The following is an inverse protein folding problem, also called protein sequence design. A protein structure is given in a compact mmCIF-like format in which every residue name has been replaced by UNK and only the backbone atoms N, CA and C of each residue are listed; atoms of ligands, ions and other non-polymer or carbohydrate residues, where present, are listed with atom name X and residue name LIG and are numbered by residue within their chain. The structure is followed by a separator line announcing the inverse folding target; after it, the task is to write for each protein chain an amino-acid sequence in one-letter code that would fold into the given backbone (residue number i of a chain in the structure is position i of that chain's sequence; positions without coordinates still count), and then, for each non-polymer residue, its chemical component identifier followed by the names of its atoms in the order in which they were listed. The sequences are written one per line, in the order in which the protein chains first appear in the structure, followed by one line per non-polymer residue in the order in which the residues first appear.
data_IF_664039080750
#
_entry.id   IF_664039080750
#
_cell.length_a   1.000
_cell.length_b   1.000
_cell.length_c   1.000
_cell.angle_alpha   90.00
_cell.angle_beta   90.00
_cell.angle_gamma   90.00
#
_symmetry.space_group_name_H-M   'P 1'
#
loop_
_entity.id
_entity.type
_entity.pdbx_description
1 polymer ?
#
# COMPACT_ATOMS: atom_id res chain seq x y z
N UNK A 1 8.47 -24.82 9.61
CA UNK A 1 6.91 -25.28 9.99
C UNK A 1 6.01 -24.27 9.32
N UNK A 2 5.26 -24.56 8.27
CA UNK A 2 4.47 -23.38 7.27
C UNK A 2 3.89 -22.46 8.15
N UNK A 3 2.92 -23.11 9.24
CA UNK A 3 2.55 -22.01 10.39
C UNK A 3 2.86 -22.08 11.46
N UNK A 4 3.21 -21.62 12.58
CA UNK A 4 2.94 -21.67 14.11
C UNK A 4 1.27 -21.25 14.80
N UNK A 5 1.08 -22.48 14.91
CA UNK A 5 -1.08 -22.40 15.09
C UNK A 5 -0.81 -21.72 15.91
N UNK A 6 -0.79 -21.64 17.34
CA UNK A 6 -0.81 -21.21 18.62
C UNK A 6 -0.73 -20.06 18.44
N UNK A 7 0.41 -19.53 17.40
CA UNK A 7 0.55 -17.52 17.39
C UNK A 7 -0.31 -17.52 16.60
N UNK A 8 -0.82 -17.54 15.21
CA UNK A 8 -1.24 -17.65 14.28
C UNK A 8 -2.74 -17.48 14.98
N UNK A 9 -3.37 -18.09 15.65
CA UNK A 9 -4.74 -18.07 16.17
C UNK A 9 -4.72 -16.87 17.00
N UNK A 10 -3.58 -16.56 17.61
CA UNK A 10 -3.87 -15.22 18.85
C UNK A 10 -4.10 -14.25 18.05
N UNK A 11 -3.75 -14.00 16.86
CA UNK A 11 -3.49 -12.82 15.78
C UNK A 11 -5.31 -12.44 15.80
N UNK A 12 -5.67 -10.77 16.35
CA UNK A 12 -7.05 -10.47 16.14
C UNK A 12 -7.83 -10.78 15.64
N UNK A 13 -7.57 -10.19 13.94
CA UNK A 13 -8.04 -10.34 12.82
C UNK A 13 -8.23 -12.00 12.17
N UNK A 14 -7.35 -12.89 12.43
CA UNK A 14 -7.17 -13.97 11.86
C UNK A 14 -8.86 -14.86 13.26
N UNK A 15 -8.01 -14.75 14.22
CA UNK A 15 -9.25 -15.23 15.59
C UNK A 15 -10.71 -14.58 14.59
N UNK A 16 -11.08 -13.29 14.54
CA UNK A 16 -12.38 -12.82 14.37
C UNK A 16 -12.59 -13.90 12.96
N UNK A 17 -11.58 -13.88 12.19
CA UNK A 17 -12.55 -14.56 10.61
C UNK A 17 -12.36 -15.84 11.54
N UNK A 18 -11.91 -16.56 11.80
CA UNK A 18 -11.97 -18.01 12.34
C UNK A 18 -13.60 -18.05 13.56
N UNK A 19 -13.61 -17.37 13.90
CA UNK A 19 -14.98 -17.03 14.79
C UNK A 19 -16.05 -16.70 14.30
N UNK A 20 -16.15 -15.88 13.08
CA UNK A 20 -17.21 -15.77 11.99
C UNK A 20 -17.56 -17.59 11.28
N UNK A 21 -16.49 -18.39 11.54
CA UNK A 21 -16.43 -19.55 10.47
C UNK A 21 -18.44 -19.87 10.51
N UNK A 22 -18.75 -20.54 11.49
CA UNK A 22 -19.96 -21.33 11.47
C UNK A 22 -21.22 -20.41 11.23
N UNK A 23 -21.45 -18.68 11.09
CA UNK A 23 -22.47 -17.96 11.41
C UNK A 23 -22.40 -17.69 9.65
N UNK A 24 -20.91 -17.71 9.09
CA UNK A 24 -20.94 -17.56 7.32
C UNK A 24 -21.68 -19.38 6.52
N UNK A 25 -20.85 -20.08 7.40
CA UNK A 25 -21.17 -21.52 6.74
C UNK A 25 -22.51 -21.83 6.65
N UNK A 26 -23.11 -21.50 7.54
CA UNK A 26 -24.70 -21.66 8.14
C UNK A 26 -25.47 -20.80 7.39
N UNK A 27 -25.35 -19.41 6.95
CA UNK A 27 -26.30 -18.51 6.24
C UNK A 27 -26.01 -19.12 4.65
N UNK A 28 -24.54 -18.53 4.09
CA UNK A 28 -24.33 -19.02 2.93
C UNK A 28 -24.29 -20.49 2.18
N UNK A 29 -23.68 -21.43 2.71
CA UNK A 29 -23.78 -22.73 2.45
C UNK A 29 -25.02 -23.09 1.75
N UNK A 30 -25.86 -23.64 2.49
CA UNK A 30 -27.03 -23.51 2.25
C UNK A 30 -27.82 -22.78 0.75
N UNK A 31 -27.56 -21.64 0.68
CA UNK A 31 -27.65 -20.66 -0.26
C UNK A 31 -27.39 -21.45 -1.75
N UNK A 32 -25.92 -21.25 -1.31
CA UNK A 32 -24.94 -21.47 -3.17
C UNK A 32 -24.95 -23.12 -2.38
N UNK A 33 -25.24 -24.31 -2.50
CA UNK A 33 -25.57 -25.41 -2.67
C UNK A 33 -27.01 -25.90 -3.42
N UNK A 34 -27.82 -24.48 -3.20
CA UNK A 34 -29.26 -24.03 -4.26
C UNK A 34 -28.92 -23.29 -5.13
N UNK A 35 -28.37 -23.08 -6.27
CA UNK A 35 -27.71 -22.38 -6.60
C UNK A 35 -28.82 -21.84 -8.07
N UNK A 36 -29.80 -22.40 -8.04
CA UNK A 36 -31.23 -21.94 -8.70
C UNK A 36 -32.00 -21.02 -7.82
N UNK A 37 -32.31 -21.06 -7.02
CA UNK A 37 -33.14 -20.41 -5.86
C UNK A 37 -32.49 -19.14 -5.38
N UNK A 38 -31.19 -18.98 -6.05
CA UNK A 38 -30.75 -17.67 -5.41
C UNK A 38 -30.71 -16.30 -5.66
N UNK A 39 -31.47 -15.38 -4.21
CA UNK A 39 -31.88 -14.47 -4.92
C UNK A 39 -30.67 -13.28 -5.02
N UNK A 40 -31.09 -12.22 -5.85
CA UNK A 40 -29.96 -11.04 -5.86
C UNK A 40 -28.95 -10.82 -4.38
N UNK A 41 -30.54 -10.03 -3.65
CA UNK A 41 -29.53 -9.83 -1.77
C UNK A 41 -28.87 -10.92 -1.76
N UNK A 42 -29.30 -12.39 -1.79
CA UNK A 42 -28.64 -13.05 -1.08
C UNK A 42 -27.00 -13.23 -2.14
N UNK A 43 -26.85 -12.87 -3.13
CA UNK A 43 -25.16 -12.72 -3.85
C UNK A 43 -24.62 -11.78 -2.99
N UNK A 44 -25.01 -10.45 -3.24
CA UNK A 44 -25.17 -8.82 -2.75
C UNK A 44 -24.24 -9.60 -1.36
N UNK A 45 -25.11 -10.10 -0.84
CA UNK A 45 -24.71 -10.15 0.94
C UNK A 45 -23.43 -10.61 1.01
N UNK A 46 -23.31 -11.68 0.35
CA UNK A 46 -22.07 -12.46 0.40
C UNK A 46 -21.00 -11.90 -0.28
N UNK A 47 -20.80 -11.31 -1.16
CA UNK A 47 -20.05 -10.15 -1.78
C UNK A 47 -19.55 -9.27 -1.06
N UNK A 48 -20.56 -8.81 -0.01
CA UNK A 48 -20.04 -8.08 1.14
C UNK A 48 -18.94 -8.19 2.00
N UNK A 49 -17.86 -7.89 2.19
CA UNK A 49 -16.93 -8.21 3.63
C UNK A 49 -17.88 -7.87 4.95
N UNK A 50 -19.14 -6.69 5.21
CA UNK A 50 -19.73 -6.88 6.40
C UNK A 50 -20.68 -8.15 6.59
N UNK A 51 -20.93 -9.22 5.70
CA UNK A 51 -21.52 -10.56 5.69
C UNK A 51 -20.73 -11.89 6.00
N UNK A 52 -19.62 -11.72 4.84
CA UNK A 52 -18.74 -12.75 4.22
C UNK A 52 -17.94 -12.71 5.71
N UNK A 53 -17.49 -11.42 6.01
CA UNK A 53 -16.34 -11.36 7.75
C UNK A 53 -15.17 -12.26 7.02
N UNK A 54 -14.37 -12.15 5.88
CA UNK A 54 -13.48 -12.50 5.30
C UNK A 54 -12.90 -12.18 4.20
N UNK A 55 -13.81 -12.15 2.74
CA UNK A 55 -13.33 -11.93 1.80
C UNK A 55 -13.57 -10.46 1.14
N UNK A 56 -12.67 -9.46 1.13
CA UNK A 56 -12.63 -8.02 0.62
C UNK A 56 -12.87 -8.01 -0.78
N UNK A 57 -13.43 -6.63 -1.22
CA UNK A 57 -13.12 -6.67 -2.45
C UNK A 57 -14.13 -7.48 -3.88
N UNK A 58 -14.78 -8.57 -3.24
CA UNK A 58 -15.48 -9.41 -4.02
C UNK A 58 -16.63 -8.52 -4.37
N UNK A 59 -17.10 -7.74 -3.48
CA UNK A 59 -18.19 -6.44 -4.83
C UNK A 59 -17.28 -5.81 -6.04
N UNK A 60 -16.04 -5.53 -6.15
CA UNK A 60 -15.66 -4.84 -6.84
C UNK A 60 -16.05 -5.06 -8.28
N UNK A 61 -16.22 -6.38 -8.55
CA UNK A 61 -15.68 -7.06 -9.25
C UNK A 61 -17.48 -8.23 -9.78
N UNK A 62 -17.81 -8.80 -8.63
CA UNK A 62 -19.09 -8.97 -8.77
C UNK A 62 -20.32 -8.71 -8.60
N UNK A 63 -20.58 -7.43 -8.50
CA UNK A 63 -21.82 -7.22 -8.62
C UNK A 63 -22.42 -6.19 -10.06
N UNK A 64 -21.66 -6.45 -10.78
CA UNK A 64 -22.47 -6.37 -12.34
C UNK A 64 -22.76 -7.92 -12.84
N UNK A 65 -22.45 -8.70 -12.64
CA UNK A 65 -22.95 -10.32 -12.79
C UNK A 65 -24.39 -10.82 -11.82
N UNK A 66 -24.82 -9.42 -11.13
CA UNK A 66 -26.12 -9.86 -10.32
C UNK A 66 -26.98 -8.84 -10.65
N UNK A 67 -26.32 -8.65 -12.49
CA UNK A 67 -27.66 -7.96 -13.25
C UNK A 67 -28.25 -9.11 -13.85
N UNK A 68 -27.87 -9.80 -14.47
CA UNK A 68 -28.38 -11.12 -14.55
C UNK A 68 -28.12 -12.57 -13.92
N UNK A 69 -29.08 -12.45 -13.30
CA UNK A 69 -29.28 -13.87 -12.44
C UNK A 69 -29.52 -14.91 -13.04
N UNK A 70 -30.24 -14.83 -14.19
CA UNK A 70 -30.45 -16.30 -14.81
C UNK A 70 -29.20 -16.71 -14.93
N UNK A 71 -28.44 -16.13 -15.67
CA UNK A 71 -26.77 -16.69 -16.10
C UNK A 71 -26.47 -16.75 -14.76
N UNK A 72 -26.24 -15.79 -14.01
CA UNK A 72 -25.40 -16.24 -12.46
C UNK A 72 -25.85 -17.59 -12.06
N UNK A 73 -27.06 -17.66 -11.76
CA UNK A 73 -27.86 -18.86 -11.38
C UNK A 73 -27.47 -20.69 -12.04
N UNK A 74 -27.43 -20.21 -13.55
CA UNK A 74 -27.43 -21.35 -14.62
C UNK A 74 -25.62 -21.54 -14.23
N UNK A 75 -24.86 -20.85 -14.29
CA UNK A 75 -23.20 -20.81 -14.23
C UNK A 75 -23.14 -21.11 -12.72
N UNK A 76 -23.59 -20.75 -11.74
CA UNK A 76 -23.24 -21.44 -10.16
C UNK A 76 -23.58 -22.81 -10.04
N UNK A 77 -24.81 -23.08 -10.93
CA UNK A 77 -25.49 -24.45 -10.70
C UNK A 77 -24.34 -25.32 -11.19
N UNK A 78 -23.37 -24.91 -12.69
CA UNK A 78 -22.37 -25.90 -12.60
C UNK A 78 -21.44 -25.80 -11.91
N UNK A 79 -20.91 -24.61 -11.24
CA UNK A 79 -19.90 -24.81 -10.25
C UNK A 79 -19.86 -25.53 -8.71
N UNK A 80 -21.17 -25.80 -8.83
CA UNK A 80 -21.31 -26.82 -7.38
C UNK A 80 -21.47 -28.03 -8.10
N UNK A 81 -22.02 -28.44 -9.08
CA UNK A 81 -22.04 -29.96 -9.58
C UNK A 81 -21.09 -30.91 -9.39
N UNK A 82 -20.80 -31.42 -7.77
CA UNK A 82 -19.95 -32.65 -7.48
C UNK A 82 -20.16 -33.67 -8.30
N UNK A 83 -20.74 -33.87 -9.06
CA UNK A 83 -21.02 -35.19 -10.64
C UNK A 83 -19.79 -34.65 -11.37
N UNK A 84 -19.30 -33.22 -11.72
CA UNK A 84 -18.45 -33.19 -12.64
C UNK A 84 -16.86 -33.03 -12.45
N UNK A 85 -16.07 -32.72 -13.05
CA UNK A 85 -14.46 -32.51 -13.28
C UNK A 85 -14.64 -31.01 -12.32
N UNK A 86 -13.46 -30.80 -11.37
CA UNK A 86 -13.51 -29.44 -10.51
C UNK A 86 -12.88 -28.73 -11.62
N UNK A 87 -11.96 -29.14 -11.96
CA UNK A 87 -11.36 -28.16 -13.39
C UNK A 87 -12.07 -27.82 -14.61
N UNK A 88 -13.45 -28.68 -14.91
CA UNK A 88 -13.77 -28.41 -15.78
C UNK A 88 -14.94 -27.80 -15.48
N UNK A 89 -15.54 -27.50 -14.12
CA UNK A 89 -16.45 -26.42 -13.86
C UNK A 89 -15.97 -25.14 -13.71
N UNK A 90 -14.81 -25.11 -12.91
CA UNK A 90 -14.52 -24.20 -12.89
C UNK A 90 -13.96 -22.99 -13.83
N UNK A 91 -13.30 -24.02 -15.03
CA UNK A 91 -12.75 -22.93 -16.60
C UNK A 91 -14.29 -22.81 -17.16
N UNK A 92 -15.32 -23.15 -16.90
CA UNK A 92 -16.67 -22.71 -17.77
C UNK A 92 -17.59 -21.74 -16.96
N UNK A 93 -17.08 -21.76 -15.71
CA UNK A 93 -17.70 -20.37 -14.72
C UNK A 93 -16.70 -19.39 -15.17
N UNK A 94 -15.23 -19.33 -15.46
CA UNK A 94 -14.80 -18.10 -15.66
C UNK A 94 -14.89 -18.01 -17.05
N UNK A 95 -15.11 -18.70 -18.25
CA UNK A 95 -15.62 -18.15 -19.46
C UNK A 95 -17.00 -17.65 -19.16
N UNK A 96 -17.58 -17.95 -18.84
CA UNK A 96 -19.57 -17.19 -18.77
C UNK A 96 -19.61 -16.19 -18.04
N UNK A 97 -18.87 -16.25 -16.88
CA UNK A 97 -18.89 -14.95 -15.94
C UNK A 97 -17.68 -13.95 -16.29
N UNK A 98 -18.10 -12.81 -17.18
CA UNK A 98 -17.00 -12.02 -17.25
C UNK A 98 -17.07 -11.28 -15.94
N UNK A 99 -16.36 -10.26 -15.41
CA UNK A 99 -15.96 -10.19 -14.00
C UNK A 99 -16.14 -11.00 -12.90
N UNK A 100 -16.00 -12.60 -12.81
CA UNK A 100 -15.93 -13.14 -11.38
C UNK A 100 -14.67 -13.76 -12.01
N UNK A 101 -13.52 -13.55 -11.05
CA UNK A 101 -12.57 -14.34 -10.92
C UNK A 101 -12.10 -15.60 -9.63
N UNK A 102 -11.39 -16.41 -10.11
CA UNK A 102 -11.23 -17.75 -9.07
C UNK A 102 -11.23 -17.50 -7.90
N UNK A 103 -11.23 -16.29 -7.13
CA UNK A 103 -10.81 -16.16 -5.59
C UNK A 103 -12.58 -15.74 -5.17
N UNK A 104 -13.26 -15.30 -6.07
CA UNK A 104 -14.89 -15.51 -5.93
C UNK A 104 -15.20 -16.65 -5.89
N UNK A 105 -14.93 -17.16 -6.94
CA UNK A 105 -15.95 -18.73 -7.35
C UNK A 105 -15.36 -19.74 -6.37
N UNK A 106 -13.87 -19.49 -5.51
CA UNK A 106 -13.34 -20.74 -4.91
C UNK A 106 -13.65 -20.49 -3.58
N UNK A 107 -14.15 -19.12 -3.05
CA UNK A 107 -14.99 -18.63 -2.01
C UNK A 107 -16.13 -19.32 -1.85
N UNK A 108 -16.89 -19.00 -2.84
CA UNK A 108 -18.41 -19.94 -2.92
C UNK A 108 -18.31 -21.11 -2.93
N UNK A 109 -17.39 -22.18 -3.27
CA UNK A 109 -17.36 -23.09 -3.44
C UNK A 109 -16.95 -24.07 -2.07
N UNK A 110 -16.13 -22.93 -1.15
CA UNK A 110 -15.64 -23.38 0.18
C UNK A 110 -17.15 -22.89 1.02
N UNK A 111 -17.68 -21.63 0.82
CA UNK A 111 -18.71 -22.41 1.35
C UNK A 111 -19.86 -22.99 1.54
N UNK A 112 -19.93 -23.60 0.35
CA UNK A 112 -21.12 -24.64 -0.53
C UNK A 112 -20.66 -25.93 0.53
N UNK A 113 -18.98 -25.92 -0.12
CA UNK A 113 -18.82 -27.53 0.77
C UNK A 113 -17.45 -27.08 1.59
N UNK A 114 -17.39 -26.93 2.45
CA UNK A 114 -16.24 -26.50 3.69
C UNK A 114 -14.91 -28.06 3.60
N UNK A 115 -15.88 -28.95 3.76
CA UNK A 115 -14.88 -30.14 3.79
C UNK A 115 -14.25 -30.59 2.44
N UNK A 116 -14.73 -29.82 1.42
CA UNK A 116 -14.03 -30.01 -0.30
C UNK A 116 -13.01 -28.99 -0.98
N UNK A 117 -13.12 -28.09 -0.46
CA UNK A 117 -13.01 -26.64 -0.92
C UNK A 117 -11.89 -25.88 -0.31
N UNK A 118 -10.99 -25.55 -0.30
CA UNK A 118 -9.88 -24.64 -0.06
C UNK A 118 -9.94 -23.11 -1.33
N UNK A 119 -9.85 -21.93 -0.17
CA UNK A 119 -9.59 -20.45 -1.40
C UNK A 119 -8.24 -20.38 -2.08
N UNK A 120 -8.46 -20.29 -3.65
CA UNK A 120 -7.47 -19.56 -4.31
C UNK A 120 -7.57 -18.15 -4.72
N UNK A 121 -6.79 -17.44 -3.71
CA UNK A 121 -6.80 -15.75 -3.83
C UNK A 121 -5.27 -15.39 -3.69
N UNK A 122 -5.02 -14.16 -4.42
CA UNK A 122 -3.73 -13.12 -4.20
C UNK A 122 -3.19 -14.06 -2.94
N UNK A 123 -3.66 -13.79 -1.81
CA UNK A 123 -3.55 -14.12 -0.19
C UNK A 123 -2.34 -15.34 -0.06
N UNK A 124 -3.56 -16.44 -0.66
CA UNK A 124 -3.43 -17.72 -0.38
C UNK A 124 -1.78 -17.93 -1.74
N UNK A 125 -2.05 -17.67 -2.89
CA UNK A 125 -0.94 -17.52 -3.68
C UNK A 125 -0.04 -17.36 -3.36
N UNK A 126 0.28 -15.93 -2.72
CA UNK A 126 1.69 -15.24 -2.19
C UNK A 126 2.09 -15.79 -1.02
N UNK A 127 1.31 -16.21 -0.43
CA UNK A 127 1.69 -17.23 0.84
C UNK A 127 2.60 -18.75 0.47
N UNK A 128 1.77 -19.06 -0.28
CA UNK A 128 2.23 -20.75 -0.54
C UNK A 128 3.63 -20.50 -1.66
N UNK A 129 3.69 -19.17 -2.18
CA UNK A 129 5.30 -19.49 -3.03
C UNK A 129 6.06 -18.90 -2.14
N UNK A 130 6.01 -17.56 -1.32
CA UNK A 130 7.12 -17.69 -0.14
C UNK A 130 7.56 -18.69 0.76
N UNK A 131 6.09 -19.90 0.86
CA UNK A 131 6.27 -20.98 2.12
C UNK A 131 7.05 -22.04 1.24
N UNK A 132 7.09 -22.07 -0.13
CA UNK A 132 7.65 -23.23 -0.80
C UNK A 132 6.84 -24.49 -1.15
N UNK A 133 5.27 -23.97 -1.07
CA UNK A 133 3.94 -24.95 -1.44
C UNK A 133 3.65 -24.43 -2.99
N UNK A 134 4.02 -23.19 -3.48
CA UNK A 134 3.44 -23.30 -4.58
C UNK A 134 3.72 -24.11 -6.00
N UNK A 135 2.62 -24.85 -6.63
CA UNK A 135 3.45 -25.75 -7.61
C UNK A 135 3.59 -25.54 -8.89
N UNK A 136 4.12 -26.70 -9.34
CA UNK A 136 4.55 -26.20 -10.58
C UNK A 136 4.10 -26.42 -11.51
N UNK A 137 3.46 -25.46 -12.46
CA UNK A 137 2.34 -26.09 -13.84
C UNK A 137 3.50 -26.32 -15.03
N UNK A 138 2.64 -27.25 -15.75
CA UNK A 138 2.88 -26.98 -17.49
C UNK A 138 2.04 -25.88 -18.26
N UNK A 139 3.37 -25.34 -19.31
CA UNK A 139 2.58 -24.87 -20.29
C UNK A 139 1.53 -25.31 -20.85
N UNK A 140 -0.19 -24.36 -20.54
CA UNK A 140 -1.03 -24.56 -20.79
C UNK A 140 -2.17 -25.23 -20.17
N UNK A 141 -1.52 -25.39 -18.91
CA UNK A 141 -2.29 -25.78 -17.94
C UNK A 141 -3.91 -24.91 -17.74
N UNK A 142 -4.94 -24.73 -17.93
CA UNK A 142 -6.00 -24.21 -17.69
C UNK A 142 -6.03 -23.83 -16.39
N UNK A 143 -6.52 -22.81 -15.89
CA UNK A 143 -7.16 -22.14 -14.10
C UNK A 143 -7.72 -23.58 -13.50
N UNK A 144 -8.66 -23.91 -14.15
CA UNK A 144 -9.33 -25.49 -13.30
C UNK A 144 -8.61 -26.32 -12.62
N UNK A 145 -7.62 -26.48 -13.92
CA UNK A 145 -6.60 -27.59 -13.37
C UNK A 145 -5.69 -27.36 -12.43
N UNK A 146 -5.05 -26.19 -12.91
CA UNK A 146 -4.05 -25.07 -11.24
C UNK A 146 -4.97 -25.41 -10.09
N UNK A 147 -6.42 -25.25 -10.09
CA UNK A 147 -7.02 -25.18 -9.01
C UNK A 147 -7.47 -26.21 -8.10
N UNK A 148 -7.52 -27.32 -9.09
CA UNK A 148 -7.19 -29.40 -8.34
C UNK A 148 -6.16 -29.09 -7.72
N UNK A 149 -5.41 -29.06 -8.09
CA UNK A 149 -3.77 -29.00 -7.57
C UNK A 149 -3.22 -28.10 -6.29
N UNK A 150 -3.82 -27.02 -6.37
CA UNK A 150 -4.42 -26.07 -5.41
C UNK A 150 -4.28 -26.31 -4.14
N UNK A 151 -5.95 -26.84 -4.60
CA UNK A 151 -6.77 -27.46 -4.03
C UNK A 151 -6.37 -28.55 -2.73
N UNK A 152 -5.57 -29.52 -3.50
CA UNK A 152 -5.20 -31.07 -2.91
C UNK A 152 -4.21 -30.60 -1.98
N UNK A 153 -3.21 -29.44 -2.32
CA UNK A 153 -2.63 -28.90 -1.31
C UNK A 153 -3.11 -28.43 -0.19
N UNK A 154 -4.17 -27.66 -0.20
CA UNK A 154 -4.72 -26.78 1.08
C UNK A 154 -5.50 -27.71 1.85
N UNK A 155 -6.47 -28.68 0.99
CA UNK A 155 -6.33 -29.81 1.89
C UNK A 155 -5.80 -30.81 3.05
N UNK A 156 -4.18 -30.61 1.99
CA UNK A 156 -3.42 -31.88 2.39
C UNK A 156 -3.02 -31.02 3.56
N UNK A 157 -2.40 -29.41 3.70
CA UNK A 157 -2.23 -28.50 4.73
C UNK A 157 -3.65 -28.56 5.83
N UNK A 158 -4.86 -28.86 5.24
CA UNK A 158 -5.87 -28.41 6.91
C UNK A 158 -5.83 -29.75 7.02
N UNK A 159 -6.09 -31.00 6.57
CA UNK A 159 -5.88 -32.23 7.42
C UNK A 159 -4.25 -32.10 8.11
N UNK A 160 -3.04 -31.89 7.87
CA UNK A 160 -1.87 -31.89 8.54
C UNK A 160 -2.39 -31.41 9.66
N UNK A 161 -2.46 -30.12 9.85
CA UNK A 161 -2.71 -29.68 11.22
C UNK A 161 -4.16 -29.82 11.59
N UNK A 162 -4.95 -30.42 11.10
CA UNK A 162 -6.37 -30.87 11.80
C UNK A 162 -6.85 -29.36 11.70
N UNK A 163 -7.12 -28.62 11.15
CA UNK A 163 -7.94 -27.60 11.27
C UNK A 163 -9.13 -28.22 9.44
N UNK A 164 -9.94 -26.70 10.00
CA UNK A 164 -10.44 -26.98 8.35
C UNK A 164 -10.42 -25.83 7.51
N UNK A 165 -10.85 -25.82 6.00
CA UNK A 165 -10.49 -24.76 5.20
C UNK A 165 -10.44 -23.53 5.30
N UNK A 166 -11.43 -23.19 5.85
CA UNK A 166 -11.90 -22.02 6.10
C UNK A 166 -10.97 -21.25 7.43
N UNK A 167 -10.68 -22.08 8.25
CA UNK A 167 -9.57 -21.74 9.64
C UNK A 167 -7.99 -21.97 8.57
N UNK A 168 -7.97 -22.34 7.16
CA UNK A 168 -6.59 -22.43 6.32
C UNK A 168 -6.44 -21.16 5.83
N UNK A 169 -7.59 -20.97 5.27
CA UNK A 169 -7.72 -19.50 4.72
C UNK A 169 -7.41 -18.12 5.40
N UNK A 170 -8.03 -18.41 6.47
CA UNK A 170 -7.83 -17.50 7.26
C UNK A 170 -6.23 -17.01 8.23
N UNK A 171 -5.53 -18.66 8.10
CA UNK A 171 -4.27 -18.66 8.15
C UNK A 171 -3.37 -18.07 7.34
N UNK A 172 -3.93 -17.97 5.83
CA UNK A 172 -2.97 -16.90 5.03
C UNK A 172 -2.87 -15.67 5.89
N UNK A 173 -3.62 -15.20 6.12
CA UNK A 173 -3.28 -14.03 6.38
C UNK A 173 -2.39 -13.62 7.86
N UNK A 174 -1.70 -14.75 8.51
CA UNK A 174 -1.37 -14.47 10.40
C UNK A 174 -0.20 -13.63 9.93
N UNK A 175 0.73 -13.93 8.58
CA UNK A 175 1.94 -12.72 9.06
C UNK A 175 1.38 -11.71 8.65
N UNK A 176 1.07 -11.52 7.58
CA UNK A 176 0.60 -9.70 7.33
C UNK A 176 -0.31 -9.25 8.35
N UNK A 177 -1.99 -9.78 8.91
CA UNK A 177 -2.08 -9.60 10.18
C UNK A 177 -0.90 -9.39 11.52
N UNK A 178 -0.11 -9.76 11.34
CA UNK A 178 0.36 -9.94 12.62
C UNK A 178 1.31 -8.59 12.38
N UNK A 179 2.07 -8.16 11.08
CA UNK A 179 2.88 -7.35 10.51
C UNK A 179 1.88 -5.90 11.44
N UNK A 180 1.02 -5.59 10.90
CA UNK A 180 0.10 -4.87 11.14
C UNK A 180 -0.45 -4.47 12.32
N UNK A 181 -0.80 -5.64 13.25
CA UNK A 181 -1.64 -5.97 14.55
C UNK A 181 -0.73 -6.05 15.48
N UNK A 182 0.92 -6.36 15.30
CA UNK A 182 1.74 -6.56 16.18
C UNK A 182 2.39 -5.29 16.63
N UNK A 183 1.40 -3.89 16.27
CA UNK A 183 1.88 -2.57 16.23
C UNK A 183 3.56 -2.25 15.79
N UNK A 184 3.74 -2.53 14.36
CA UNK A 184 5.24 -1.70 14.39
C UNK A 184 4.81 -0.28 14.00
N UNK A 185 4.91 0.31 15.27
CA UNK A 185 4.83 1.80 14.69
C UNK A 185 6.15 1.71 13.64
N UNK A 186 5.37 2.81 12.89
CA UNK A 186 7.09 2.65 12.15
C UNK A 186 7.60 4.52 12.66
N UNK A 187 8.76 3.66 12.76
CA UNK A 187 9.54 4.55 14.01
C UNK A 187 9.80 5.83 12.63
N UNK A 188 10.31 7.00 13.04
CA UNK A 188 10.71 8.21 12.18
C UNK A 188 11.63 7.64 10.99
N UNK A 189 12.56 6.76 11.53
CA UNK A 189 13.05 6.19 10.64
C UNK A 189 12.41 5.11 9.50
N UNK A 190 11.77 4.32 10.07
CA UNK A 190 11.02 3.22 8.93
C UNK A 190 9.92 4.10 7.77
N UNK A 191 9.16 5.39 8.08
CA UNK A 191 8.94 6.14 7.34
C UNK A 191 9.91 7.27 6.11
N UNK A 192 10.90 7.61 7.12
CA UNK A 192 12.40 8.04 6.51
C UNK A 192 12.95 6.75 5.12
N UNK A 193 12.65 5.88 5.36
CA UNK A 193 13.70 4.99 4.95
C UNK A 193 12.50 4.67 3.56
N UNK A 194 11.72 4.46 3.61
CA UNK A 194 10.37 4.80 2.72
C UNK A 194 10.06 5.85 1.65
N UNK A 195 10.52 6.75 2.60
CA UNK A 195 9.93 8.08 1.55
C UNK A 195 11.30 8.50 0.70
N UNK A 196 12.76 7.70 1.31
CA UNK A 196 14.18 7.82 0.61
C UNK A 196 14.06 6.76 -0.54
N UNK A 197 13.51 5.97 0.11
CA UNK A 197 13.12 4.62 -1.34
C UNK A 197 12.55 4.86 -2.27
N UNK A 198 10.94 5.31 -1.99
CA UNK A 198 9.85 5.78 -3.12
C UNK A 198 10.41 7.04 -3.67
N UNK A 199 11.09 8.08 -2.69
CA UNK A 199 11.72 9.57 -3.79
C UNK A 199 12.62 8.78 -4.94
N UNK A 200 13.65 7.62 -4.29
CA UNK A 200 14.74 7.61 -5.30
C UNK A 200 14.10 6.77 -6.52
N UNK A 201 12.74 5.80 -6.11
CA UNK A 201 12.59 5.44 -7.38
C UNK A 201 11.26 5.92 -8.58
N UNK A 202 10.80 7.50 -8.10
CA UNK A 202 10.52 8.38 -8.67
C UNK A 202 11.25 8.77 -9.20
N UNK A 203 12.46 9.07 -8.58
CA UNK A 203 13.58 10.23 -9.27
C UNK A 203 13.90 9.54 -10.13
N UNK A 204 14.09 7.96 -10.43
CA UNK A 204 14.70 7.13 -11.61
C UNK A 204 13.32 6.81 -12.52
N UNK A 205 12.15 6.94 -12.06
CA UNK A 205 11.17 6.39 -13.35
C UNK A 205 10.78 8.23 -14.05
N UNK A 206 11.22 8.93 -13.48
CA UNK A 206 10.89 10.66 -13.85
C UNK A 206 12.23 11.01 -14.45
N UNK A 207 13.37 10.21 -14.10
CA UNK A 207 14.84 11.19 -15.32
C UNK A 207 14.78 10.27 -16.31
N UNK A 208 13.71 10.15 -17.36
CA UNK A 208 13.74 9.44 -18.53
C UNK A 208 14.72 10.43 -20.00
N UNK A 209 15.37 11.40 -19.13
CA UNK A 209 16.08 12.20 -19.90
C UNK A 209 15.40 13.19 -20.31
N UNK A 210 14.02 13.71 -19.96
CA UNK A 210 13.23 14.73 -20.39
C UNK A 210 14.04 16.23 -19.80
N UNK A 211 14.04 17.34 -20.48
CA UNK A 211 14.19 18.34 -20.48
C UNK A 211 13.01 19.25 -19.74
N UNK A 212 13.02 20.03 -18.50
CA UNK A 212 11.58 20.00 -17.91
C UNK A 212 12.26 22.16 -17.62
N UNK A 213 11.15 22.63 -18.52
CA UNK A 213 11.06 23.92 -18.40
C UNK A 213 10.51 23.98 -17.28
N UNK A 214 11.02 25.35 -16.79
CA UNK A 214 10.34 26.17 -15.17
C UNK A 214 9.74 27.17 -15.85
N UNK A 215 8.80 27.70 -15.16
CA UNK A 215 8.32 28.66 -14.70
C UNK A 215 8.59 29.43 -13.88
N UNK A 216 9.84 30.40 -14.34
CA UNK A 216 10.36 31.46 -13.74
C UNK A 216 9.38 32.68 -12.99
N UNK A 217 8.97 32.84 -11.56
CA UNK A 217 8.52 33.79 -11.02
C UNK A 217 9.09 34.96 -11.16
N UNK A 218 8.35 36.42 -11.83
CA UNK A 218 8.72 37.41 -12.07
C UNK A 218 9.29 37.86 -10.53
N UNK A 219 10.92 38.66 -10.76
CA UNK A 219 11.64 39.12 -9.43
C UNK A 219 12.20 40.36 -9.91
N UNK A 220 11.56 41.52 -9.42
CA UNK A 220 12.05 42.80 -9.63
C UNK A 220 12.95 43.25 -8.76
N UNK A 221 14.55 43.60 -9.05
CA UNK A 221 15.17 44.11 -8.22
C UNK A 221 15.13 45.32 -8.27
N UNK A 222 14.54 45.78 -6.45
CA UNK A 222 14.08 47.34 -6.25
C UNK A 222 15.15 48.48 -5.66
N UNK A 223 16.39 47.50 -6.35
CA UNK A 223 17.52 48.48 -5.65
C UNK A 223 18.64 48.58 -7.25
N UNK A 224 19.10 50.07 -7.42
CA UNK A 224 20.71 49.89 -8.64
C UNK A 224 21.27 49.18 -7.65
N UNK A 225 22.24 48.64 -8.97
CA UNK A 225 23.52 47.57 -8.08
C UNK A 225 24.36 48.28 -7.38
N UNK A 226 24.67 49.29 -7.04
CA UNK A 226 25.11 50.10 -6.25
C UNK A 226 24.87 50.24 -4.83
N UNK A 227 23.52 50.92 -5.05
CA UNK A 227 22.92 50.81 -3.95
C UNK A 227 22.81 49.42 -2.69
N UNK A 228 22.58 48.24 -3.61
CA UNK A 228 22.53 46.57 -3.54
C UNK A 228 23.81 46.53 -2.49
N UNK A 229 24.68 46.75 -3.14
CA UNK A 229 26.58 46.93 -3.04
C UNK A 229 26.55 47.31 -1.78
N UNK A 230 26.42 48.65 -1.47
CA UNK A 230 26.47 49.39 -0.48
C UNK A 230 25.31 48.62 1.09
N UNK A 231 23.92 48.10 0.81
CA UNK A 231 23.41 47.69 1.74
C UNK A 231 23.89 46.43 2.34
N UNK A 232 24.25 45.59 1.52
CA UNK A 232 24.98 44.20 1.96
C UNK A 232 26.09 44.23 2.20
N UNK A 233 26.85 45.30 2.20
CA UNK A 233 28.06 46.05 3.11
C UNK A 233 28.08 46.28 4.62
N UNK A 234 27.08 46.72 4.59
CA UNK A 234 26.55 47.31 5.43
C UNK A 234 25.73 46.43 6.34
N UNK A 235 24.87 45.43 6.00
CA UNK A 235 24.73 43.90 6.82
C UNK A 235 25.70 42.99 7.23
N UNK A 236 26.64 43.02 6.36
CA UNK A 236 27.61 41.77 6.50
C UNK A 236 28.85 42.78 7.92
N UNK A 237 29.01 44.27 8.10
CA UNK A 237 29.41 44.91 9.03
C UNK A 237 29.22 44.89 9.93
N UNK A 238 27.76 44.86 10.23
CA UNK A 238 26.44 44.59 11.21
C UNK A 238 26.75 43.46 12.05
N UNK A 239 26.49 42.63 10.87
CA UNK A 239 26.69 41.11 11.59
C UNK A 239 27.81 40.58 11.45
N UNK A 240 29.12 41.43 11.96
CA UNK A 240 30.35 41.02 12.39
C UNK A 240 30.92 39.51 10.88
N UNK A 241 30.18 39.90 10.10
CA UNK A 241 30.59 38.99 8.76
C UNK A 241 30.43 37.45 9.12
N UNK A 242 29.15 37.31 10.14
CA UNK A 242 28.44 36.48 10.89
C UNK A 242 27.37 35.57 9.75
N UNK A 243 27.02 34.58 9.54
CA UNK A 243 25.73 34.12 9.34
C UNK A 243 24.36 35.05 9.76
N UNK A 244 23.75 35.69 9.64
CA UNK A 244 22.43 36.02 10.07
C UNK A 244 21.50 35.28 10.90
N UNK A 245 21.42 34.16 10.38
CA UNK A 245 20.95 32.67 11.30
C UNK A 245 20.86 32.03 11.96
N UNK A 246 22.56 31.79 11.85
CA UNK A 246 23.62 30.71 12.95
C UNK A 246 24.13 31.82 13.81
N UNK A 247 24.72 32.51 13.23
CA UNK A 247 25.96 33.35 13.76
C UNK A 247 27.50 32.47 13.59
N UNK A 248 27.38 31.70 12.54
CA UNK A 248 28.82 31.15 12.28
C UNK A 248 29.42 32.02 11.34
N UNK A 249 30.93 31.80 11.41
CA UNK A 249 32.00 32.50 10.90
C UNK A 249 31.72 32.11 8.97
N UNK A 250 31.53 33.26 8.30
CA UNK A 250 31.36 33.20 6.99
C UNK A 250 32.79 33.27 6.18
N UNK A 251 33.18 32.20 5.03
CA UNK A 251 33.96 32.64 5.02
C UNK A 251 34.25 32.56 3.49
N UNK A 252 34.34 34.02 2.82
CA UNK A 252 34.46 34.21 1.17
C UNK A 252 35.25 33.35 0.41
N UNK A 253 36.55 33.14 1.18
CA UNK A 253 37.54 32.52 0.43
C UNK A 253 38.34 31.42 1.04
N UNK A 254 37.49 30.62 1.95
CA UNK A 254 37.61 29.58 3.38
C UNK A 254 37.64 28.25 2.22
N UNK A 255 38.27 27.18 2.39
CA UNK A 255 38.27 26.03 1.57
C UNK A 255 37.18 25.22 1.66
N UNK A 256 36.30 25.31 3.06
CA UNK A 256 34.66 24.99 2.75
C UNK A 256 33.88 26.09 1.93
N UNK A 257 33.46 25.66 0.85
CA UNK A 257 32.27 26.42 0.00
C UNK A 257 30.95 26.67 0.53
N UNK A 258 30.69 25.69 1.51
CA UNK A 258 29.64 26.29 2.03
C UNK A 258 29.13 27.19 3.26
N UNK A 259 30.27 27.34 3.76
CA UNK A 259 30.66 28.71 4.60
C UNK A 259 30.72 30.05 3.65
N UNK A 260 30.71 30.11 2.31
CA UNK A 260 30.68 31.00 1.93
C UNK A 260 29.43 32.16 1.78
N UNK A 261 29.38 33.35 2.08
CA UNK A 261 28.10 34.53 2.61
C UNK A 261 27.51 33.99 0.91
N UNK A 262 26.41 34.13 1.40
CA UNK A 262 24.80 33.99 0.25
C UNK A 262 24.02 34.75 1.20
N UNK A 263 23.07 35.60 -0.18
CA UNK A 263 21.90 36.53 -0.42
C UNK A 263 20.87 35.44 -0.07
N UNK A 264 20.06 36.24 1.15
CA UNK A 264 18.78 35.19 1.67
C UNK A 264 18.05 36.27 1.58
N UNK A 265 16.40 36.10 1.15
CA UNK A 265 15.41 36.87 1.93
C UNK A 265 14.34 36.34 2.83
N UNK A 266 14.35 37.32 3.56
CA UNK A 266 13.41 36.78 4.60
C UNK A 266 12.19 36.41 4.84
N UNK A 267 11.06 36.79 3.82
CA UNK A 267 10.21 36.27 3.38
C UNK A 267 11.05 35.99 1.48
N UNK A 268 10.28 34.71 1.58
CA UNK A 268 10.53 34.21 0.15
C UNK A 268 9.60 34.54 -1.06
N UNK A 269 8.58 34.80 -0.53
CA UNK A 269 7.14 35.60 -0.99
C UNK A 269 8.02 36.84 -1.92
N UNK A 270 8.49 37.40 -0.67
CA UNK A 270 8.42 39.38 -1.42
C UNK A 270 9.89 39.62 -2.23
N UNK A 271 9.83 40.89 -2.29
CA UNK A 271 11.08 41.24 -3.27
C UNK A 271 12.41 41.56 -2.42
N UNK A 272 13.25 41.51 -3.50
CA UNK A 272 14.76 41.62 -2.87
C UNK A 272 14.67 43.53 -2.79
N UNK A 273 14.60 43.89 -1.38
CA UNK A 273 13.98 45.41 -0.84
C UNK A 273 14.73 45.70 0.65
N UNK A 274 15.39 46.54 0.72
CA UNK A 274 16.04 46.48 2.52
C UNK A 274 15.78 46.08 3.34
N UNK A 275 14.46 46.04 3.85
CA UNK A 275 13.75 45.43 5.41
C UNK A 275 13.49 43.94 5.15
N UNK A 276 13.81 43.54 3.88
CA UNK A 276 13.38 41.73 3.60
C UNK A 276 15.09 41.02 2.81
N UNK A 277 15.71 41.08 3.33
CA UNK A 277 17.10 40.79 2.78
C UNK A 277 18.30 40.48 4.16
N UNK A 278 19.14 39.25 4.20
CA UNK A 278 19.65 39.34 5.06
C UNK A 278 21.00 38.29 4.36
N UNK A 279 22.22 38.20 4.91
CA UNK A 279 23.57 37.52 4.00
C UNK A 279 23.54 36.19 5.41
N UNK A 280 23.40 34.93 4.36
CA UNK A 280 23.87 33.67 5.63
C UNK A 280 24.55 32.90 5.03
N UNK A 281 25.23 31.55 5.39
CA UNK A 281 26.13 30.61 4.65
C UNK A 281 25.18 29.87 3.94
N UNK A 282 25.95 29.64 2.95
CA UNK A 282 25.48 28.97 1.61
C UNK A 282 24.54 27.39 2.42
N UNK A 283 25.10 26.71 3.04
CA UNK A 283 24.00 26.11 3.12
C UNK A 283 23.03 25.99 4.06
N UNK A 284 23.45 26.82 4.46
CA UNK A 284 22.00 27.96 5.28
C UNK A 284 21.04 28.23 4.40
N UNK A 285 21.19 28.73 3.59
CA UNK A 285 20.18 29.27 2.39
C UNK A 285 19.72 28.03 1.11
N UNK A 286 20.33 27.03 1.65
CA UNK A 286 20.13 25.94 0.68
C UNK A 286 18.98 25.21 1.56
N UNK A 287 19.05 25.06 3.05
CA UNK A 287 18.09 24.34 3.95
C UNK A 287 16.91 25.21 4.57
N UNK A 288 17.20 26.49 4.15
CA UNK A 288 16.12 27.38 4.76
C UNK A 288 14.67 27.60 3.31
N UNK A 289 15.21 27.50 2.31
CA UNK A 289 14.91 27.29 0.89
C UNK A 289 13.40 28.09 0.58
N UNK A 290 12.47 27.94 0.92
CA UNK A 290 11.21 28.63 0.68
C UNK A 290 10.10 28.98 1.99
N UNK A 291 10.82 27.58 3.31
CA UNK A 291 10.45 28.17 4.50
C UNK A 291 10.56 29.57 4.52
N UNK A 292 10.06 29.61 5.75
CA UNK A 292 9.58 31.30 6.65
C UNK A 292 10.53 31.78 7.91
N UNK A 293 11.37 32.33 7.62
CA UNK A 293 12.68 32.49 8.51
C UNK A 293 12.47 32.27 9.86
N UNK A 294 11.65 33.17 10.46
CA UNK A 294 10.79 32.33 11.73
C UNK A 294 10.59 30.96 12.30
N UNK A 295 10.32 30.35 11.60
CA UNK A 295 10.01 28.90 11.36
C UNK A 295 11.16 28.14 10.95
N UNK A 296 11.66 28.48 10.08
CA UNK A 296 13.23 28.13 9.83
C UNK A 296 14.18 28.01 11.07
N UNK A 297 14.04 29.33 11.87
CA UNK A 297 14.83 29.65 13.36
C UNK A 297 14.39 28.72 14.20
N UNK A 298 13.49 28.33 14.12
CA UNK A 298 12.53 27.61 15.77
C UNK A 298 13.05 26.37 15.28
N UNK A 299 13.07 25.80 14.40
CA UNK A 299 13.31 24.34 13.87
C UNK A 299 15.14 24.26 14.52
N UNK A 300 15.73 25.33 14.04
CA UNK A 300 17.42 25.37 13.92
C UNK A 300 17.87 25.31 15.68
N UNK A 301 16.48 25.93 16.88
CA UNK A 301 16.77 26.04 18.08
C UNK A 301 16.80 24.49 18.41
N UNK A 302 15.43 24.03 17.88
CA UNK A 302 15.41 22.63 18.70
C UNK A 302 16.87 21.52 18.19
N UNK A 303 17.48 21.90 17.06
CA UNK A 303 18.43 21.50 16.42
C UNK A 303 19.52 21.46 17.55
N UNK A 304 19.73 22.52 17.86
CA UNK A 304 20.77 23.07 18.87
C UNK A 304 20.30 22.83 20.50
N UNK A 305 19.56 22.08 20.59
CA UNK A 305 18.85 22.17 22.38
C UNK A 305 18.55 23.34 23.04
N UNK A 306 17.99 24.71 22.16
CA UNK A 306 18.01 25.75 22.87
C UNK A 306 16.43 25.94 22.98
#
# INVERSE_FOLDING_TARGET
MVFNLERAICVPSVRHIIEKRDGVLNHFGPIFRQPLEIKKDDYLSFLSIQHNCHWSGLERLGRKVAEDMDNLRHVLSILVDENQLLSRRLDKCLQDLQGVGHATLTAILLVAYPAHYGVWNSTSECEMKEKGLWPSFERGTSVGQKYEVINEISLGLAKKYSIDTWTLDALWWAEKAERHESGHYKTAWDIAIWSMADQAEQTTRNSNGQLVERTIKNKDLRFDKESLIKHLGKLLEENHHRCAITGLELQPKGPDSQLRPSLDRIDSNGHYEADNLQVVARFINFWKRDTSDAEFRRQLALVRGE
#
